data_IF_044918393771
#
_entry.id   IF_044918393771
#
_cell.length_a   1.000
_cell.length_b   1.000
_cell.length_c   1.000
_cell.angle_alpha   90.00
_cell.angle_beta   90.00
_cell.angle_gamma   90.00
#
_symmetry.space_group_name_H-M   'P 1'
#
loop_
_entity.id
_entity.type
_entity.pdbx_description
1 polymer ?
#
# COMPACT_ATOMS: atom_id res chain seq x y z
N UNK A 1 -5.35 -26.37 13.97
CA UNK A 1 -5.66 -25.81 13.13
C UNK A 1 -4.69 -25.22 12.55
N UNK A 2 -4.99 -24.65 12.32
CA UNK A 2 -4.43 -24.08 11.99
C UNK A 2 -4.58 -23.11 11.84
N UNK A 3 -4.37 -22.80 11.54
CA UNK A 3 -3.37 -21.96 11.40
C UNK A 3 -3.51 -21.14 10.08
N UNK A 4 -2.64 -21.34 9.15
CA UNK A 4 -2.86 -20.78 8.20
C UNK A 4 -3.89 -20.55 7.60
N UNK A 5 -5.04 -21.05 8.05
CA UNK A 5 -6.35 -20.68 7.47
C UNK A 5 -6.60 -18.87 8.00
N UNK A 6 -6.26 -18.59 9.22
CA UNK A 6 -6.09 -17.36 9.84
C UNK A 6 -5.43 -16.06 9.41
N UNK A 7 -4.50 -16.47 8.13
CA UNK A 7 -3.57 -15.34 7.70
C UNK A 7 -4.41 -14.77 6.76
N UNK A 8 -3.79 -13.16 6.92
CA UNK A 8 -4.80 -12.28 5.99
C UNK A 8 -4.15 -12.34 4.77
N UNK A 9 -4.55 -12.33 3.12
CA UNK A 9 -4.29 -12.56 2.16
C UNK A 9 -3.88 -11.19 1.64
N UNK A 10 -2.75 -10.99 1.83
CA UNK A 10 -2.28 -9.43 1.41
C UNK A 10 -2.52 -9.27 -0.13
N UNK A 11 -2.33 -10.07 -0.56
CA UNK A 11 -2.34 -10.06 -2.19
C UNK A 11 -3.69 -9.82 -2.72
N UNK A 12 -4.62 -10.51 -1.98
CA UNK A 12 -6.18 -10.43 -2.24
C UNK A 12 -6.68 -8.33 -1.63
N UNK A 13 -5.91 -8.25 -0.55
CA UNK A 13 -6.19 -7.12 -0.14
C UNK A 13 -5.73 -6.17 -0.52
N UNK A 14 -4.71 -6.43 -1.26
CA UNK A 14 -3.85 -4.88 -2.41
C UNK A 14 -4.78 -4.81 -3.94
N UNK A 15 -5.86 -6.22 -4.13
CA UNK A 15 -6.59 -6.06 -5.54
C UNK A 15 -7.55 -5.22 -4.67
N UNK A 16 -8.05 -5.46 -3.88
CA UNK A 16 -8.96 -4.84 -3.58
C UNK A 16 -8.89 -3.29 -3.07
N UNK A 17 -7.45 -3.51 -2.53
CA UNK A 17 -6.90 -1.27 -2.50
C UNK A 17 -7.50 -0.95 -3.84
N UNK A 18 -6.68 -1.96 -4.97
CA UNK A 18 -6.73 -0.70 -6.40
C UNK A 18 -7.58 -0.27 -6.79
N UNK A 19 -9.09 -1.64 -6.57
CA UNK A 19 -9.90 -1.49 -7.20
C UNK A 19 -11.44 -0.94 -6.58
N UNK A 20 -10.35 -0.17 -5.35
CA UNK A 20 -10.92 0.94 -4.34
C UNK A 20 -12.80 -0.09 -4.24
N UNK A 21 -12.83 -1.64 -4.08
CA UNK A 21 -13.43 -2.04 -3.60
C UNK A 21 -14.37 -1.98 -2.13
N UNK A 22 -15.16 -0.74 -1.53
CA UNK A 22 -15.01 -0.47 -0.09
C UNK A 22 -15.68 -1.34 0.49
N UNK A 23 -16.60 -2.33 0.25
CA UNK A 23 -17.32 -3.69 1.00
C UNK A 23 -16.51 -4.70 1.41
N UNK A 24 -15.71 -5.19 0.63
CA UNK A 24 -14.22 -5.93 0.83
C UNK A 24 -13.10 -5.05 1.92
N UNK A 25 -13.02 -4.03 1.39
CA UNK A 25 -12.02 -3.49 2.23
C UNK A 25 -12.48 -3.67 3.71
N UNK A 26 -13.60 -3.35 3.95
CA UNK A 26 -13.58 -3.07 5.74
C UNK A 26 -13.88 -4.45 6.44
N UNK A 27 -13.70 -5.67 5.62
CA UNK A 27 -13.73 -6.44 5.98
C UNK A 27 -12.32 -7.19 6.45
N UNK A 28 -11.60 -6.47 5.82
CA UNK A 28 -9.43 -7.20 6.14
C UNK A 28 -9.14 -6.04 7.58
N UNK A 29 -10.02 -5.28 8.02
CA UNK A 29 -9.81 -4.48 9.01
C UNK A 29 -10.12 -4.96 10.64
N UNK A 30 -9.63 -4.63 11.54
CA UNK A 30 -10.58 -4.28 12.96
C UNK A 30 -11.21 -3.22 12.87
N UNK A 31 -11.99 -2.98 13.37
CA UNK A 31 -12.64 -1.83 13.69
C UNK A 31 -12.38 -0.67 14.42
N UNK A 32 -11.43 -1.09 15.21
CA UNK A 32 -10.52 0.38 16.04
C UNK A 32 -9.15 0.33 15.15
N UNK A 33 -8.86 0.17 14.23
CA UNK A 33 -7.66 0.04 13.62
C UNK A 33 -7.58 1.68 13.05
N UNK A 34 -5.59 1.64 13.24
CA UNK A 34 -5.63 2.74 12.43
C UNK A 34 -4.73 2.99 11.25
N UNK A 35 -4.86 3.97 10.44
CA UNK A 35 -4.05 3.91 9.64
C UNK A 35 -3.25 5.27 9.58
N UNK A 36 -2.10 5.22 9.39
CA UNK A 36 -1.05 6.47 9.23
C UNK A 36 -0.62 6.48 7.52
N UNK A 37 -0.98 7.30 7.03
CA UNK A 37 0.01 8.20 6.02
C UNK A 37 0.89 9.21 6.13
N UNK A 38 2.27 8.74 6.31
CA UNK A 38 3.21 8.99 7.03
C UNK A 38 3.72 10.30 6.06
N UNK A 39 4.04 10.45 4.97
CA UNK A 39 4.41 10.92 3.52
C UNK A 39 3.42 12.75 3.84
N UNK A 40 1.69 12.62 3.76
CA UNK A 40 1.11 13.80 4.23
C UNK A 40 0.69 13.72 5.72
N UNK A 41 1.16 12.94 6.86
CA UNK A 41 1.18 13.55 7.79
C UNK A 41 -0.49 13.21 8.08
N UNK A 42 -0.86 12.11 8.01
CA UNK A 42 -1.75 11.89 8.29
C UNK A 42 -2.77 10.64 9.13
N UNK A 43 -3.49 10.73 10.09
CA UNK A 43 -3.88 9.53 10.83
C UNK A 43 -5.57 8.84 10.44
N UNK A 44 -6.04 8.17 9.88
CA UNK A 44 -6.98 8.02 9.64
C UNK A 44 -8.11 6.95 10.59
N UNK A 45 -9.09 6.75 10.72
CA UNK A 45 -9.40 5.59 11.27
C UNK A 45 -9.80 4.60 9.91
N UNK A 46 -10.71 3.26 9.98
CA UNK A 46 -10.87 2.31 9.22
C UNK A 46 -11.67 3.10 7.82
N UNK A 47 -12.66 4.07 8.38
CA UNK A 47 -14.04 4.84 7.67
C UNK A 47 -13.40 5.60 6.78
N UNK A 48 -12.76 6.70 7.42
CA UNK A 48 -11.28 7.40 6.91
C UNK A 48 -10.63 6.64 5.89
N UNK A 49 -10.30 6.24 6.25
CA UNK A 49 -9.01 5.79 5.06
C UNK A 49 -10.12 4.79 4.38
N UNK A 50 -11.08 4.02 4.10
CA UNK A 50 -11.76 3.74 3.21
C UNK A 50 -12.39 4.76 1.88
N UNK A 51 -12.57 5.45 2.70
CA UNK A 51 -13.40 7.22 2.28
C UNK A 51 -12.21 7.76 1.22
N UNK A 52 -11.07 7.72 1.96
CA UNK A 52 -9.86 8.87 1.29
C UNK A 52 -9.00 7.95 0.42
N UNK A 53 -9.38 6.03 0.52
CA UNK A 53 -8.66 5.40 -1.26
C UNK A 53 -9.34 5.44 -2.07
N UNK A 54 -11.37 4.79 -1.55
CA UNK A 54 -11.94 5.06 -2.74
C UNK A 54 -12.88 5.59 -3.11
N UNK A 55 -12.41 7.02 -2.78
CA UNK A 55 -13.17 8.54 -3.25
C UNK A 55 -11.79 9.15 -4.25
N UNK A 56 -10.52 8.34 -4.12
CA UNK A 56 -9.39 9.23 -4.82
C UNK A 56 -9.71 8.66 -6.31
N UNK A 57 -9.96 9.76 -7.32
CA UNK A 57 -9.97 9.33 -8.64
C UNK A 57 -9.52 9.00 -9.26
N UNK A 58 -9.84 7.76 -10.56
CA UNK A 58 -8.83 7.56 -11.63
C UNK A 58 -9.42 6.20 -11.55
N UNK A 59 -9.22 5.25 -12.35
CA UNK A 59 -8.91 3.39 -12.10
C UNK A 59 -7.05 2.87 -11.98
N UNK A 60 -7.17 2.24 -11.35
CA UNK A 60 -6.04 1.92 -10.56
C UNK A 60 -5.30 0.51 -10.42
N UNK A 61 -3.97 0.35 -11.06
CA UNK A 61 -3.44 -1.13 -11.26
C UNK A 61 -1.93 -0.78 -10.01
N UNK A 62 -1.60 -1.92 -10.12
CA UNK A 62 -0.46 -1.79 -9.09
C UNK A 62 -0.03 -3.17 -9.44
N UNK A 63 1.46 -3.45 -8.68
CA UNK A 63 2.55 -4.19 -8.89
C UNK A 63 3.03 -4.75 -7.71
N UNK A 64 2.37 -6.12 -6.58
CA UNK A 64 3.57 -5.92 -5.82
C UNK A 64 4.68 -6.20 -5.96
N UNK A 65 5.76 -5.70 -5.44
CA UNK A 65 7.02 -5.72 -5.33
C UNK A 65 7.57 -6.79 -4.46
N UNK A 66 7.38 -6.95 -3.26
CA UNK A 66 7.96 -7.10 -2.59
C UNK A 66 7.23 -7.72 -1.47
N UNK A 67 7.11 -8.23 -0.39
CA UNK A 67 6.31 -9.12 0.34
C UNK A 67 7.78 -9.63 1.74
N UNK A 68 7.27 -8.77 3.29
CA UNK A 68 8.12 -9.75 3.81
C UNK A 68 7.29 -10.11 5.43
N UNK A 69 7.30 -11.21 5.75
CA UNK A 69 6.33 -11.29 6.67
C UNK A 69 7.04 -11.63 8.06
N UNK A 70 6.41 -11.48 9.40
CA UNK A 70 7.06 -11.43 10.20
C UNK A 70 5.51 -12.22 11.15
N UNK A 71 5.98 -12.67 12.28
CA UNK A 71 4.50 -13.36 13.42
C UNK A 71 3.38 -12.57 13.21
N UNK A 72 3.59 -11.09 13.17
CA UNK A 72 2.60 -10.30 13.50
C UNK A 72 2.56 -8.86 12.33
N UNK A 73 3.63 -8.95 11.52
CA UNK A 73 3.68 -7.91 10.49
C UNK A 73 3.80 -8.68 9.05
N UNK A 74 2.99 -7.73 8.38
CA UNK A 74 3.49 -7.84 7.04
C UNK A 74 3.75 -6.75 6.33
N UNK A 75 4.96 -6.66 5.07
CA UNK A 75 4.99 -5.32 4.97
C UNK A 75 5.21 -5.58 3.79
N UNK A 76 4.88 -5.01 2.66
CA UNK A 76 4.69 -4.76 1.13
C UNK A 76 5.32 -3.79 0.73
N UNK A 77 6.22 -3.63 -0.52
CA UNK A 77 6.37 -2.66 -1.26
C UNK A 77 5.88 -2.82 -2.74
N UNK A 78 5.14 -1.86 -3.00
CA UNK A 78 3.99 -1.88 -3.97
C UNK A 78 4.16 -0.62 -5.02
N UNK A 79 3.97 -1.14 -6.07
CA UNK A 79 3.95 0.35 -7.67
C UNK A 79 2.72 0.46 -7.64
N UNK A 80 1.85 1.38 -7.77
CA UNK A 80 0.66 1.73 -8.11
C UNK A 80 0.72 2.81 -8.94
N UNK A 81 0.19 2.43 -9.90
CA UNK A 81 -0.54 3.72 -11.33
C UNK A 81 -1.53 3.53 -12.01
N UNK A 82 -1.85 4.44 -12.38
CA UNK A 82 -3.36 4.79 -13.58
C UNK A 82 -3.05 4.16 -14.05
N UNK A 83 -4.54 3.16 -14.84
CA UNK A 83 -4.63 2.81 -16.01
C UNK A 83 -3.65 3.36 -16.99
N UNK A 84 -3.95 4.39 -17.50
CA UNK A 84 -3.37 5.33 -18.46
C UNK A 84 -1.84 5.29 -18.29
N UNK A 85 -1.47 4.81 -17.39
CA UNK A 85 0.08 4.71 -16.72
C UNK A 85 0.78 6.41 -16.72
N UNK A 86 -0.18 7.56 -16.42
CA UNK A 86 0.33 9.21 -16.87
C UNK A 86 1.42 8.97 -16.14
N UNK A 87 1.40 8.45 -14.77
CA UNK A 87 2.22 8.45 -13.42
C UNK A 87 2.42 7.34 -12.62
N UNK A 88 2.89 7.32 -12.06
CA UNK A 88 3.32 5.96 -10.70
C UNK A 88 3.84 6.31 -9.54
N UNK A 89 3.40 5.69 -8.46
CA UNK A 89 3.83 5.74 -7.12
C UNK A 89 4.17 4.68 -6.40
N UNK A 90 5.38 4.64 -5.26
CA UNK A 90 5.43 3.26 -4.47
C UNK A 90 5.43 3.83 -3.51
N UNK A 91 5.27 2.90 -2.28
CA UNK A 91 4.43 2.84 -1.46
C UNK A 91 4.97 1.78 -0.34
N UNK A 92 5.57 1.77 0.65
CA UNK A 92 5.42 0.88 1.33
C UNK A 92 4.50 0.57 2.69
N UNK A 93 4.38 -0.27 2.75
CA UNK A 93 3.11 -0.34 3.76
C UNK A 93 3.67 -1.78 5.22
N UNK A 94 3.55 -1.00 6.35
CA UNK A 94 3.64 -2.26 7.50
C UNK A 94 2.58 -2.23 7.84
N UNK A 95 2.07 -3.47 7.86
CA UNK A 95 0.72 -3.85 8.11
C UNK A 95 0.63 -4.84 9.40
N UNK A 96 0.37 -4.56 10.63
CA UNK A 96 0.34 -5.27 11.81
C UNK A 96 -1.25 -6.20 12.11
N UNK A 97 -1.06 -6.99 12.29
CA UNK A 97 -2.34 -7.84 12.44
C UNK A 97 -2.24 -8.64 13.65
N UNK A 98 -4.03 -9.19 14.27
CA UNK A 98 -4.00 -9.27 15.34
C UNK A 98 -5.22 -10.40 14.96
N UNK A 99 -5.73 -11.90 15.35
CA UNK A 99 -6.57 -12.73 14.70
C UNK A 99 -7.14 -12.44 13.14
N UNK A 100 -5.91 -12.43 12.16
CA UNK A 100 -6.38 -12.27 11.08
C UNK A 100 -6.85 -10.67 10.61
N UNK A 101 -6.93 -9.85 11.15
CA UNK A 101 -7.46 -8.64 11.40
C UNK A 101 -6.13 -7.25 11.38
N UNK A 102 -6.25 -6.74 10.74
CA UNK A 102 -5.47 -5.30 10.23
C UNK A 102 -5.62 -4.77 11.82
N UNK A 103 -4.61 -4.58 12.50
CA UNK A 103 -5.00 -3.35 14.08
C UNK A 103 -4.16 -2.00 13.47
N UNK A 104 -3.10 -2.40 12.90
CA UNK A 104 -2.23 -0.90 12.40
C UNK A 104 -1.81 -0.75 11.33
N UNK A 105 -1.81 0.28 10.62
CA UNK A 105 -1.08 0.01 8.92
C UNK A 105 -0.29 1.68 8.76
N UNK A 106 0.94 1.31 8.72
CA UNK A 106 1.55 2.70 8.34
C UNK A 106 1.88 2.82 6.75
N UNK A 107 1.80 3.86 6.40
CA UNK A 107 2.15 3.79 4.60
C UNK A 107 2.25 4.54 4.59
N UNK A 108 3.75 4.68 3.71
CA UNK A 108 4.62 5.47 3.43
C UNK A 108 4.69 5.46 1.82
N UNK A 109 4.27 6.99 1.04
CA UNK A 109 3.65 6.97 -0.10
C UNK A 109 4.77 7.54 -0.73
N UNK A 110 4.98 7.50 -2.05
CA UNK A 110 6.48 8.80 -2.76
C UNK A 110 6.12 8.40 -4.31
N UNK A 111 5.41 9.65 -4.51
CA UNK A 111 5.75 9.58 -6.50
C UNK A 111 6.91 9.24 -6.59
N UNK A 112 7.27 8.86 -8.10
CA UNK A 112 8.07 8.47 -8.89
C UNK A 112 8.56 9.58 -9.94
N UNK A 113 9.59 9.68 -9.79
CA UNK A 113 10.02 11.07 -10.18
C UNK A 113 11.40 10.77 -10.77
N UNK A 114 11.67 11.40 -12.03
CA UNK A 114 12.83 11.49 -12.57
C UNK A 114 14.29 11.59 -12.01
N UNK A 115 15.37 11.06 -12.20
CA UNK A 115 16.31 12.09 -11.53
C UNK A 115 16.92 13.43 -11.36
N UNK A 116 17.27 13.72 -9.89
CA UNK A 116 17.37 15.30 -10.40
C UNK A 116 18.45 15.68 -11.20
N UNK A 117 18.24 17.01 -11.40
CA UNK A 117 19.33 17.04 -12.69
C UNK A 117 20.39 16.95 -12.25
N UNK A 118 21.29 17.86 -10.76
CA UNK A 118 22.38 17.32 -10.13
C UNK A 118 23.19 15.83 -10.03
N UNK A 119 22.46 14.88 -10.15
CA UNK A 119 22.49 13.86 -10.45
C UNK A 119 22.83 13.47 -11.55
N UNK A 120 21.73 13.63 -12.41
CA UNK A 120 22.08 13.46 -13.84
C UNK A 120 23.33 13.98 -14.03
N UNK A 121 23.84 15.23 -13.73
CA UNK A 121 25.34 15.66 -14.13
C UNK A 121 26.27 15.31 -13.62
N UNK A 122 26.15 14.46 -12.74
CA UNK A 122 27.53 13.56 -11.79
C UNK A 122 27.80 12.29 -12.84
N UNK A 123 26.93 11.89 -13.31
CA UNK A 123 26.22 10.55 -14.25
C UNK A 123 26.85 9.08 -13.70
N UNK A 124 26.19 9.17 -12.49
CA UNK A 124 26.09 8.06 -11.57
C UNK A 124 25.13 7.57 -11.68
N UNK A 125 24.89 5.78 -11.28
CA UNK A 125 23.71 5.45 -11.31
C UNK A 125 23.44 4.80 -12.63
N UNK A 126 22.41 3.53 -12.45
CA UNK A 126 21.93 3.31 -13.84
C UNK A 126 20.42 2.72 -13.21
N UNK A 127 19.94 2.70 -14.68
CA UNK A 127 18.21 2.28 -14.13
C UNK A 127 17.91 0.55 -13.54
N UNK A 128 17.11 0.87 -12.50
CA UNK A 128 16.54 -0.35 -11.93
C UNK A 128 15.79 -1.30 -13.25
N UNK A 129 15.37 -0.10 -13.67
CA UNK A 129 13.98 -0.78 -15.07
C UNK A 129 14.50 0.00 -15.95
N UNK A 130 14.33 -1.40 -17.08
CA UNK A 130 14.62 -0.48 -18.35
C UNK A 130 13.66 -0.40 -19.40
#
# INVERSE_FOLDING_TARGET
MENGDNIMDVKEFWIDVLKQNREKLISYFHKDAVIRWHCSNELFTVSEYIKANCEYPGEWEGKIERIEKTENMIITAVKVYPVNKSSSFHVVSFIKTENNLITEMDEYWADDTEVPEWRQNMKIGSKIWI
#
